data_IF_275142552733
#
_entry.id   IF_275142552733
#
_cell.length_a   1.000
_cell.length_b   1.000
_cell.length_c   1.000
_cell.angle_alpha   90.00
_cell.angle_beta   90.00
_cell.angle_gamma   90.00
#
_symmetry.space_group_name_H-M   'P 1'
#
loop_
_entity.id
_entity.type
_entity.pdbx_description
1 polymer ?
#
# COMPACT_ATOMS: atom_id res chain seq x y z
N UNK A 1 9.04 17.71 -18.47
CA UNK A 1 9.37 18.67 -17.18
C UNK A 1 9.08 17.03 -16.54
N UNK A 2 9.81 17.17 -15.75
CA UNK A 2 9.53 16.57 -14.36
C UNK A 2 8.33 16.57 -13.19
N UNK A 3 7.68 15.89 -13.06
CA UNK A 3 6.42 16.36 -12.55
C UNK A 3 6.54 15.92 -10.64
N UNK A 4 6.90 16.75 -10.42
CA UNK A 4 7.22 16.32 -8.82
C UNK A 4 5.67 16.57 -7.70
N UNK A 5 4.71 16.30 -8.37
CA UNK A 5 3.68 15.99 -7.48
C UNK A 5 3.62 14.86 -6.92
N UNK A 6 3.22 14.54 -5.83
CA UNK A 6 2.72 13.40 -5.78
C UNK A 6 1.52 12.97 -5.90
N UNK A 7 1.51 11.81 -6.56
CA UNK A 7 -0.09 10.66 -7.17
C UNK A 7 -0.44 9.70 -6.59
N UNK A 8 -1.35 9.53 -6.24
CA UNK A 8 -1.90 7.59 -5.62
C UNK A 8 -1.66 6.77 -6.99
N UNK A 9 -1.37 6.00 -7.04
CA UNK A 9 -0.71 4.48 -7.38
C UNK A 9 -1.34 3.46 -6.94
N UNK A 10 -1.44 2.32 -7.54
CA UNK A 10 -2.01 0.75 -7.43
C UNK A 10 -1.24 -0.17 -7.93
N UNK A 11 -0.37 -0.57 -6.82
CA UNK A 11 0.57 -1.97 -7.19
C UNK A 11 -0.56 -3.06 -6.94
N UNK A 12 -0.73 -3.70 -7.62
CA UNK A 12 -1.20 -5.31 -7.61
C UNK A 12 -0.41 -5.91 -7.27
N UNK A 13 -1.04 -6.77 -6.10
CA UNK A 13 -0.38 -8.24 -5.68
C UNK A 13 -1.24 -9.22 -5.72
N UNK A 14 -1.03 -10.23 -4.95
CA UNK A 14 -1.48 -11.80 -4.79
C UNK A 14 -2.39 -11.36 -3.44
N UNK A 15 -3.80 -11.77 -3.49
CA UNK A 15 -4.22 -11.97 -2.74
C UNK A 15 -3.79 -12.38 -1.05
N UNK A 16 -4.22 -11.61 -0.38
CA UNK A 16 -3.13 -12.25 0.78
C UNK A 16 -2.06 -11.82 1.56
N UNK A 17 -1.53 -11.24 0.31
CA UNK A 17 0.22 -10.42 0.85
C UNK A 17 0.18 -9.52 0.38
N UNK A 18 -1.02 -8.54 0.86
CA UNK A 18 -1.10 -6.80 0.67
C UNK A 18 0.11 -6.42 1.51
N UNK A 19 -0.69 -6.82 3.07
CA UNK A 19 0.38 -6.70 4.55
C UNK A 19 2.05 -6.91 4.03
N UNK A 20 2.39 -8.19 3.25
CA UNK A 20 3.56 -7.95 3.58
C UNK A 20 4.60 -7.57 2.36
N UNK A 21 3.77 -6.73 1.08
CA UNK A 21 4.08 -5.79 0.10
C UNK A 21 4.16 -4.96 0.98
N UNK A 22 3.20 -4.24 1.19
CA UNK A 22 3.31 -3.00 2.03
C UNK A 22 4.48 -3.00 3.22
N UNK A 23 4.64 -4.18 3.75
CA UNK A 23 5.94 -3.73 4.70
C UNK A 23 7.14 -3.77 4.27
N UNK A 24 7.59 -4.65 3.03
CA UNK A 24 8.64 -4.53 1.81
C UNK A 24 8.62 -3.26 1.66
N UNK A 25 7.56 -2.95 1.11
CA UNK A 25 7.96 -1.31 0.29
C UNK A 25 8.10 -0.10 1.26
N UNK A 26 7.83 -0.69 2.76
CA UNK A 26 8.14 0.68 3.31
C UNK A 26 9.45 0.36 3.89
N UNK A 27 9.91 -0.85 4.41
CA UNK A 27 11.49 -1.54 4.52
C UNK A 27 12.46 -0.64 3.46
N UNK A 28 12.29 -1.20 1.91
CA UNK A 28 12.72 -0.45 0.95
C UNK A 28 12.76 1.09 1.23
N UNK A 29 11.77 1.62 1.18
CA UNK A 29 11.94 3.28 1.42
C UNK A 29 12.66 3.41 2.56
N UNK A 30 12.98 2.75 3.42
CA UNK A 30 13.41 3.52 5.10
C UNK A 30 14.97 3.20 4.29
N UNK A 31 15.44 2.20 3.70
CA UNK A 31 16.74 1.37 3.20
C UNK A 31 17.38 2.30 2.35
N UNK A 32 16.59 2.85 1.77
CA UNK A 32 16.86 3.31 0.32
C UNK A 32 17.15 5.27 0.40
N UNK A 33 16.11 5.63 1.54
CA UNK A 33 16.38 6.98 1.77
C UNK A 33 15.06 7.33 0.80
N UNK A 34 14.34 6.66 0.10
CA UNK A 34 12.97 7.19 -0.56
C UNK A 34 11.85 7.71 -0.05
N UNK A 35 11.77 7.69 1.16
CA UNK A 35 10.91 8.86 1.69
C UNK A 35 10.18 9.85 0.97
N UNK A 36 11.35 10.65 0.83
CA UNK A 36 10.74 12.32 -0.11
C UNK A 36 9.86 11.61 -1.43
N UNK A 37 9.95 10.72 -1.67
CA UNK A 37 9.46 10.48 -3.18
C UNK A 37 8.62 9.15 -2.78
N UNK A 38 8.26 8.14 -1.93
CA UNK A 38 6.78 7.49 -1.48
C UNK A 38 6.47 7.84 -0.24
N UNK A 39 5.38 8.68 -0.12
CA UNK A 39 4.75 9.46 0.72
C UNK A 39 4.08 8.75 1.72
N UNK A 40 3.32 8.12 1.35
CA UNK A 40 2.34 7.00 2.28
C UNK A 40 2.13 5.62 1.43
N UNK A 41 1.62 4.66 2.16
CA UNK A 41 1.36 3.45 1.65
C UNK A 41 0.66 3.04 2.48
N UNK A 42 -0.56 2.53 1.67
CA UNK A 42 -1.83 1.92 2.12
C UNK A 42 -2.24 0.55 1.75
N UNK A 43 -3.04 -0.17 2.76
CA UNK A 43 -4.02 -1.50 2.26
C UNK A 43 -4.99 -1.32 2.20
N UNK A 44 -5.96 -0.99 0.75
CA UNK A 44 -7.83 -0.60 1.06
C UNK A 44 -8.19 -1.98 1.85
N UNK A 45 -8.75 -0.78 3.00
CA UNK A 45 -9.96 -1.64 3.94
C UNK A 45 -10.82 -0.77 4.44
N UNK A 46 -11.75 -1.66 4.95
CA UNK A 46 -13.34 -1.25 5.85
C UNK A 46 -13.06 -1.53 6.79
N UNK A 47 -13.95 -0.84 7.53
CA UNK A 47 -14.12 -1.64 8.96
C UNK A 47 -15.77 -1.77 8.62
N UNK A 48 -16.01 -3.41 9.10
CA UNK A 48 -17.59 -3.83 9.14
C UNK A 48 -17.86 -3.97 10.72
N UNK A 49 -19.16 -4.35 10.93
CA UNK A 49 -19.54 -4.60 11.78
C UNK A 49 -19.79 -5.80 12.09
N UNK A 50 -19.66 -6.82 13.06
CA UNK A 50 -20.03 -8.43 12.61
C UNK A 50 -20.27 -9.12 14.06
N UNK A 51 -21.70 -9.41 13.63
CA UNK A 51 -22.34 -9.86 14.70
C UNK A 51 -22.79 -11.14 14.49
N UNK A 52 -21.61 -11.70 16.23
CA UNK A 52 -21.51 -13.04 16.52
C UNK A 52 -21.77 -13.27 17.65
N UNK A 53 -22.87 -14.40 18.35
CA UNK A 53 -22.99 -14.68 19.71
C UNK A 53 -23.46 -13.55 20.25
N UNK A 54 -24.59 -12.75 19.56
CA UNK A 54 -24.99 -11.60 19.99
C UNK A 54 -24.09 -10.82 20.91
N UNK A 55 -23.05 -10.57 20.46
CA UNK A 55 -21.91 -10.01 20.31
C UNK A 55 -21.53 -8.76 19.43
N UNK A 56 -21.51 -7.91 19.11
CA UNK A 56 -21.40 -7.06 17.71
C UNK A 56 -19.89 -6.94 17.95
N UNK A 57 -18.88 -6.58 16.94
CA UNK A 57 -17.19 -6.15 17.39
C UNK A 57 -16.72 -5.49 16.04
N UNK A 58 -16.44 -5.03 15.89
CA UNK A 58 -15.49 -4.31 14.46
C UNK A 58 -14.31 -5.00 14.61
N UNK A 59 -13.96 -5.52 12.46
CA UNK A 59 -13.31 -5.78 12.16
C UNK A 59 -12.58 -5.26 10.46
N UNK A 60 -11.79 -5.21 10.53
CA UNK A 60 -11.18 -5.09 9.03
C UNK A 60 -11.24 -5.86 8.24
N UNK A 61 -11.78 -5.36 6.88
CA UNK A 61 -11.52 -6.58 5.54
C UNK A 61 -11.43 -5.41 4.54
N UNK A 62 -10.51 -6.24 3.70
CA UNK A 62 -10.20 -5.14 2.66
C UNK A 62 -10.72 -5.23 1.52
N UNK A 63 -10.95 -4.40 1.32
CA UNK A 63 -12.01 -3.88 0.37
C UNK A 63 -11.49 -4.45 -1.21
N UNK A 64 -10.60 -4.05 -1.60
CA UNK A 64 -10.04 -4.70 -3.05
C UNK A 64 -8.82 -5.51 -2.42
N UNK A 65 -8.99 -7.22 -2.50
CA UNK A 65 -7.94 -7.71 -2.69
C UNK A 65 -7.25 -8.20 -3.57
N UNK A 66 -5.58 -8.19 -3.06
CA UNK A 66 -4.95 -8.23 -3.92
C UNK A 66 -3.86 -6.71 -4.60
N UNK A 67 -4.77 -5.80 -3.88
CA UNK A 67 -3.71 -4.11 -4.54
C UNK A 67 -3.35 -3.66 -2.74
N UNK A 68 -2.64 -2.44 -3.21
CA UNK A 68 -1.65 -1.96 -2.34
C UNK A 68 -1.89 -0.31 -2.81
N UNK A 69 -2.15 0.60 -2.55
CA UNK A 69 -2.15 1.83 -2.99
C UNK A 69 -1.18 2.72 -2.31
N UNK A 70 -0.31 3.42 -3.00
CA UNK A 70 1.31 4.38 -2.97
C UNK A 70 0.99 5.45 -3.33
N UNK A 71 1.54 6.50 -2.13
CA UNK A 71 1.31 7.83 -2.68
C UNK A 71 2.58 8.38 -3.08
N UNK A 72 2.72 8.40 -4.14
CA UNK A 72 4.31 8.68 -4.83
C UNK A 72 4.64 9.67 -5.85
N UNK A 73 5.84 10.34 -5.69
CA UNK A 73 6.41 10.70 -6.89
C UNK A 73 7.21 9.86 -8.02
N UNK A 74 6.43 10.22 -8.93
CA UNK A 74 6.90 8.76 -10.28
C UNK A 74 8.40 9.27 -10.71
N UNK A 75 9.07 8.90 -10.78
CA UNK A 75 10.77 8.62 -10.85
C UNK A 75 11.01 7.31 -11.44
N UNK A 76 12.10 7.35 -12.01
CA UNK A 76 12.89 6.00 -12.13
C UNK A 76 13.36 5.08 -10.94
N UNK A 77 13.87 5.96 -9.86
CA UNK A 77 13.79 5.06 -8.72
C UNK A 77 12.29 4.85 -7.98
N UNK A 78 11.44 5.40 -8.06
CA UNK A 78 10.10 4.84 -7.37
C UNK A 78 9.87 3.91 -8.23
N UNK A 79 9.77 4.05 -9.72
CA UNK A 79 9.72 2.79 -10.88
C UNK A 79 9.88 1.68 -10.21
N UNK A 80 11.27 1.64 -9.35
CA UNK A 80 12.64 0.72 -9.51
C UNK A 80 12.02 -0.29 -8.16
N UNK A 81 11.09 0.49 -7.46
CA UNK A 81 10.91 0.09 -6.29
C UNK A 81 9.40 -0.45 -6.20
N UNK A 82 8.71 -0.46 -7.33
CA UNK A 82 7.25 -0.85 -7.52
C UNK A 82 7.67 -2.16 -8.44
N UNK A 83 8.63 -2.33 -9.15
CA UNK A 83 9.01 -3.27 -9.93
C UNK A 83 9.43 -4.62 -8.96
N UNK A 84 10.30 -4.12 -7.74
CA UNK A 84 11.18 -5.21 -6.83
C UNK A 84 9.87 -5.54 -6.01
N UNK A 85 8.66 -4.96 -6.02
CA UNK A 85 7.93 -5.68 -4.91
C UNK A 85 6.69 -6.99 -5.63
N UNK A 86 6.46 -6.48 -7.35
CA UNK A 86 5.61 -7.90 -7.63
C UNK A 86 6.80 -9.00 -7.93
#
# INVERSE_FOLDING_TARGET
MADNEARWYVVHTYSGYENKVASNLETTVENRNLGHLIQEIRVPTEKVTEIKDNKSREVERKVFPGYVIVKMIMNDDSLSLIHISE
#
